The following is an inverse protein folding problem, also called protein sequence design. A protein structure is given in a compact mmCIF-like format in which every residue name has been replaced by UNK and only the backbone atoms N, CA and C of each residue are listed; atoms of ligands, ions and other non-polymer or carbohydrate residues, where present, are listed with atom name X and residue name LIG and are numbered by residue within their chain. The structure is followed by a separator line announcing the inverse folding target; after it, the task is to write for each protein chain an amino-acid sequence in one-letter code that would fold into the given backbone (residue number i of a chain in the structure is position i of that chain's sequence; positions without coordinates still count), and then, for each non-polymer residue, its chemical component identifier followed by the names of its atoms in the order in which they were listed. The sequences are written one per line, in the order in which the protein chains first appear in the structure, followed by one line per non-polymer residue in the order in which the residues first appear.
data_IF_372950315451
#
_entry.id   IF_372950315451
#
_cell.length_a   1.000
_cell.length_b   1.000
_cell.length_c   1.000
_cell.angle_alpha   90.00
_cell.angle_beta   90.00
_cell.angle_gamma   90.00
#
_symmetry.space_group_name_H-M   'P 1'
#
loop_
_entity.id
_entity.type
_entity.pdbx_description
1 polymer ?
#
# COMPACT_ATOMS: atom_id res chain seq x y z
N UNK A 1 -22.35 -14.42 54.00
CA UNK A 1 -23.46 -14.00 54.88
C UNK A 1 -22.98 -12.77 55.29
N UNK A 2 -23.89 -11.50 56.00
CA UNK A 2 -23.15 -10.01 56.33
C UNK A 2 -22.94 -9.50 55.15
N UNK A 3 -23.75 -8.29 54.40
CA UNK A 3 -24.75 -7.35 54.88
C UNK A 3 -23.23 -5.94 55.93
N UNK A 4 -23.29 -4.82 55.17
CA UNK A 4 -23.78 -3.59 54.72
C UNK A 4 -22.81 -2.94 53.70
N UNK A 5 -23.29 -2.38 52.94
CA UNK A 5 -24.39 -0.89 52.38
C UNK A 5 -24.07 0.39 53.40
N UNK A 6 -23.61 1.29 52.32
CA UNK A 6 -23.71 2.87 52.57
C UNK A 6 -23.10 3.38 51.20
N UNK A 7 -23.44 4.02 50.31
CA UNK A 7 -24.10 5.22 49.80
C UNK A 7 -23.70 6.20 49.73
N UNK A 8 -22.90 6.68 48.92
CA UNK A 8 -22.89 8.02 48.57
C UNK A 8 -22.64 8.48 47.11
N UNK A 9 -24.16 8.60 46.31
CA UNK A 9 -24.33 9.13 45.34
C UNK A 9 -24.20 11.31 45.58
N UNK A 10 -23.27 11.82 44.72
CA UNK A 10 -23.46 12.91 44.62
C UNK A 10 -23.12 13.13 42.85
N UNK A 11 -24.69 13.25 42.27
CA UNK A 11 -24.87 13.01 41.02
C UNK A 11 -25.18 14.76 40.64
N UNK A 12 -23.73 15.50 39.75
CA UNK A 12 -23.82 17.00 39.54
C UNK A 12 -24.47 16.62 38.07
N UNK A 13 -25.81 16.50 37.35
CA UNK A 13 -26.19 16.75 36.16
C UNK A 13 -25.92 18.51 36.22
N UNK A 14 -25.50 19.02 35.43
CA UNK A 14 -25.73 20.19 34.66
C UNK A 14 -26.19 20.41 33.52
N UNK A 15 -27.48 20.06 33.59
CA UNK A 15 -28.18 20.14 32.08
C UNK A 15 -27.96 21.51 31.54
N UNK A 16 -27.42 22.44 30.91
CA UNK A 16 -27.87 23.59 30.04
C UNK A 16 -28.54 23.18 28.74
N UNK A 17 -29.41 23.12 28.60
CA UNK A 17 -30.27 23.40 27.36
C UNK A 17 -30.68 24.51 27.01
N UNK A 18 -30.49 24.91 25.81
CA UNK A 18 -30.87 25.87 25.09
C UNK A 18 -30.24 25.80 23.61
N UNK A 19 -31.03 26.85 22.72
CA UNK A 19 -32.37 26.07 22.15
C UNK A 19 -31.57 25.87 20.28
N UNK A 20 -32.21 25.27 19.66
CA UNK A 20 -32.23 24.99 18.35
C UNK A 20 -32.90 26.16 17.91
N UNK A 21 -32.36 26.90 17.15
CA UNK A 21 -32.34 27.94 16.52
C UNK A 21 -32.06 27.74 14.65
N UNK A 22 -33.25 27.65 14.06
CA UNK A 22 -33.34 27.45 12.10
C UNK A 22 -32.01 28.04 11.64
N UNK A 23 -31.78 27.08 10.97
CA UNK A 23 -31.26 27.39 9.81
C UNK A 23 -32.41 27.94 8.77
N UNK A 24 -32.01 28.83 7.80
CA UNK A 24 -33.10 29.10 6.79
C UNK A 24 -33.00 28.05 5.67
N UNK A 25 -34.12 27.90 5.66
CA UNK A 25 -34.17 26.70 4.17
C UNK A 25 -34.21 27.69 2.87
N UNK A 26 -33.55 27.33 1.92
CA UNK A 26 -33.77 27.15 0.63
C UNK A 26 -34.94 26.41 -0.05
N UNK A 27 -35.69 26.53 -0.22
CA UNK A 27 -36.61 25.65 -1.14
C UNK A 27 -36.57 25.73 -2.64
N UNK A 28 -36.71 24.00 -3.09
CA UNK A 28 -37.12 24.51 -4.48
C UNK A 28 -36.12 24.05 -5.55
N UNK A 29 -35.38 23.38 -5.91
CA UNK A 29 -36.17 21.97 -6.74
C UNK A 29 -36.17 22.46 -8.11
N UNK A 30 -35.93 21.19 -8.98
CA UNK A 30 -35.18 20.14 -9.05
C UNK A 30 -34.46 19.47 -10.76
N UNK A 31 -33.16 19.39 -11.32
CA UNK A 31 -32.91 18.78 -12.25
C UNK A 31 -33.02 17.44 -12.67
N UNK A 32 -34.13 16.75 -13.21
CA UNK A 32 -33.95 15.53 -13.92
C UNK A 32 -33.61 15.45 -14.87
N UNK A 33 -32.76 14.02 -14.84
CA UNK A 33 -32.53 13.66 -16.40
C UNK A 33 -33.56 13.46 -17.73
N UNK A 34 -32.91 14.00 -18.86
CA UNK A 34 -33.95 14.27 -20.04
C UNK A 34 -33.02 14.02 -21.11
N UNK A 35 -33.23 12.71 -21.86
CA UNK A 35 -32.80 13.25 -23.42
C UNK A 35 -33.82 13.41 -24.16
N UNK A 36 -33.25 14.50 -24.94
CA UNK A 36 -34.36 14.80 -26.24
C UNK A 36 -33.47 14.92 -27.37
N UNK A 37 -34.04 14.12 -28.28
CA UNK A 37 -34.05 13.89 -29.82
C UNK A 37 -33.92 15.83 -30.24
N UNK A 38 -33.58 16.13 -31.20
CA UNK A 38 -33.97 17.12 -32.39
C UNK A 38 -33.97 16.89 -33.42
N UNK A 39 -35.48 16.17 -33.84
CA UNK A 39 -35.62 15.97 -35.02
C UNK A 39 -35.87 17.00 -36.10
N UNK A 40 -35.01 16.79 -37.11
CA UNK A 40 -35.97 17.19 -38.23
C UNK A 40 -36.15 18.49 -39.02
N UNK A 41 -35.62 19.37 -39.88
CA UNK A 41 -36.56 20.10 -41.15
C UNK A 41 -35.60 19.56 -42.05
N UNK A 42 -36.11 18.75 -42.74
CA UNK A 42 -35.63 18.80 -44.70
C UNK A 42 -35.76 20.50 -45.22
N UNK A 43 -35.49 20.70 -46.18
CA UNK A 43 -34.67 20.26 -47.05
C UNK A 43 -34.29 21.20 -47.98
N UNK A 44 -32.96 20.65 -48.99
CA UNK A 44 -33.02 21.38 -50.28
C UNK A 44 -31.54 20.62 -50.77
N UNK A 45 -31.42 19.72 -51.49
CA UNK A 45 -30.49 19.28 -52.22
C UNK A 45 -29.95 20.17 -53.24
N UNK A 46 -28.50 20.78 -53.40
CA UNK A 46 -28.23 21.41 -54.39
C UNK A 46 -26.82 20.38 -54.59
N UNK A 47 -26.63 20.35 -56.09
CA UNK A 47 -25.60 19.54 -56.44
C UNK A 47 -24.46 19.51 -56.23
N UNK A 48 -23.73 18.43 -55.19
CA UNK A 48 -22.68 18.48 -54.91
C UNK A 48 -21.39 17.64 -56.38
N UNK A 49 -20.51 18.40 -56.54
CA UNK A 49 -19.37 18.00 -57.72
C UNK A 49 -18.72 17.06 -57.13
N UNK A 50 -18.53 15.58 -57.59
CA UNK A 50 -17.07 14.95 -57.08
C UNK A 50 -15.99 15.24 -56.33
N UNK A 51 -16.44 15.28 -54.97
CA UNK A 51 -14.52 15.76 -54.16
C UNK A 51 -13.91 14.69 -54.46
N UNK A 52 -12.57 14.80 -55.76
CA UNK A 52 -11.55 14.05 -55.37
C UNK A 52 -11.19 13.34 -54.27
N UNK A 53 -10.67 11.62 -54.50
CA UNK A 53 -10.78 10.98 -53.40
C UNK A 53 -8.92 11.52 -52.55
N UNK A 54 -9.25 11.96 -51.25
CA UNK A 54 -7.83 12.17 -50.67
C UNK A 54 -7.14 10.60 -50.39
N UNK A 55 -6.23 10.61 -51.14
CA UNK A 55 -4.60 9.81 -50.88
C UNK A 55 -4.33 9.77 -49.60
N UNK A 56 -4.74 8.59 -48.71
CA UNK A 56 -4.30 8.31 -47.27
C UNK A 56 -2.92 7.75 -47.67
N UNK A 57 -1.75 8.93 -47.45
CA UNK A 57 -0.43 8.51 -47.64
C UNK A 57 -0.37 7.09 -46.55
N UNK A 58 0.01 6.17 -47.15
CA UNK A 58 0.29 5.06 -46.26
C UNK A 58 2.14 5.05 -45.63
N UNK A 59 1.85 5.47 -44.53
CA UNK A 59 3.17 5.58 -43.90
C UNK A 59 4.31 4.09 -44.35
N UNK A 60 5.18 4.58 -44.76
CA UNK A 60 6.14 3.49 -45.18
C UNK A 60 6.16 2.72 -43.60
N UNK A 61 6.61 1.25 -43.82
CA UNK A 61 7.16 0.32 -42.68
C UNK A 61 8.08 1.28 -42.42
N UNK A 62 8.56 1.47 -41.39
CA UNK A 62 9.91 1.83 -40.26
C UNK A 62 10.49 0.58 -40.55
N UNK A 63 12.10 0.29 -40.92
CA UNK A 63 12.43 0.13 -41.49
C UNK A 63 12.94 -0.88 -39.83
N UNK A 64 12.49 -2.22 -39.96
CA UNK A 64 12.83 -3.10 -38.60
C UNK A 64 13.99 -2.98 -38.20
N UNK A 65 14.15 -2.39 -37.32
CA UNK A 65 15.79 -2.51 -36.24
C UNK A 65 16.07 -3.96 -36.52
N UNK A 66 17.59 -4.28 -37.03
CA UNK A 66 17.78 -5.13 -37.39
C UNK A 66 17.76 -5.78 -35.88
N UNK A 67 17.07 -6.93 -35.01
CA UNK A 67 17.05 -7.31 -33.86
C UNK A 67 18.29 -7.70 -33.65
N UNK A 68 19.40 -7.38 -32.70
CA UNK A 68 20.68 -8.31 -32.39
C UNK A 68 20.34 -9.72 -31.90
N UNK A 69 20.60 -10.80 -33.07
CA UNK A 69 19.95 -12.17 -32.08
C UNK A 69 20.47 -12.49 -31.31
N UNK A 70 20.64 -12.16 -29.87
CA UNK A 70 21.37 -12.71 -29.17
C UNK A 70 20.28 -13.08 -28.18
N UNK A 71 20.23 -14.67 -27.43
CA UNK A 71 19.79 -15.15 -26.29
C UNK A 71 18.29 -16.00 -27.57
N UNK A 72 17.81 -16.49 -26.49
CA UNK A 72 16.68 -17.26 -27.21
C UNK A 72 14.95 -16.79 -26.56
N UNK A 73 13.81 -17.02 -27.54
CA UNK A 73 12.99 -17.34 -26.85
C UNK A 73 12.93 -18.11 -25.47
N UNK A 74 12.62 -17.25 -23.84
CA UNK A 74 11.68 -18.27 -23.14
C UNK A 74 10.93 -19.45 -22.77
N UNK A 75 11.18 -20.50 -22.70
CA UNK A 75 9.97 -21.70 -22.37
C UNK A 75 8.90 -21.27 -21.25
N UNK A 76 7.65 -21.45 -21.63
CA UNK A 76 6.15 -20.74 -20.81
C UNK A 76 7.21 -21.78 -19.43
N UNK A 77 7.50 -22.68 -18.89
CA UNK A 77 8.19 -23.17 -17.68
C UNK A 77 9.01 -22.02 -17.08
N UNK A 78 9.68 -21.90 -17.57
CA UNK A 78 10.79 -20.80 -17.35
C UNK A 78 10.05 -19.76 -16.77
N UNK A 79 9.43 -19.08 -17.80
CA UNK A 79 8.28 -18.24 -16.97
C UNK A 79 7.52 -18.14 -15.98
N UNK A 80 6.96 -19.35 -16.04
CA UNK A 80 6.02 -19.44 -14.69
C UNK A 80 6.99 -20.67 -13.41
N UNK A 81 8.31 -20.21 -13.69
CA UNK A 81 9.02 -20.55 -12.49
C UNK A 81 9.64 -19.27 -11.83
N UNK A 82 9.75 -18.12 -12.71
CA UNK A 82 10.47 -16.85 -12.21
C UNK A 82 9.18 -16.09 -11.72
N UNK A 83 8.40 -15.93 -12.96
CA UNK A 83 7.30 -14.77 -12.71
C UNK A 83 5.91 -15.42 -11.72
N UNK A 84 6.30 -14.99 -10.60
CA UNK A 84 5.04 -15.33 -9.51
C UNK A 84 4.84 -14.15 -8.93
N UNK A 85 4.74 -13.14 -9.20
CA UNK A 85 4.68 -11.91 -8.73
C UNK A 85 3.05 -11.20 -8.72
N UNK A 86 2.67 -10.92 -7.85
CA UNK A 86 1.35 -11.06 -7.79
C UNK A 86 0.82 -9.38 -7.38
N UNK A 87 0.10 -8.83 -8.62
CA UNK A 87 -0.43 -7.37 -8.48
C UNK A 87 -1.39 -7.34 -8.11
N UNK A 88 -1.62 -6.01 -7.45
CA UNK A 88 -2.54 -5.41 -6.84
C UNK A 88 -3.86 -5.61 -7.36
N UNK A 89 -4.41 -5.96 -8.56
CA UNK A 89 -5.48 -6.38 -8.82
C UNK A 89 -5.65 -7.67 -9.00
N UNK A 90 -4.59 -8.88 -8.02
CA UNK A 90 -4.86 -10.11 -8.27
C UNK A 90 -4.26 -10.95 -9.05
N UNK A 91 -4.04 -10.48 -10.34
CA UNK A 91 -3.26 -10.62 -11.38
C UNK A 91 -2.01 -11.83 -10.82
N UNK A 92 -1.71 -13.08 -11.68
CA UNK A 92 -0.59 -13.56 -10.92
C UNK A 92 -0.67 -14.63 -9.76
N UNK A 93 -2.13 -14.61 -9.08
CA UNK A 93 -2.28 -15.37 -8.24
C UNK A 93 -2.71 -17.00 -8.44
N UNK A 94 -1.58 -17.68 -7.82
CA UNK A 94 -1.86 -19.29 -8.11
C UNK A 94 -3.42 -19.69 -7.22
N UNK A 95 -3.65 -20.78 -8.12
CA UNK A 95 -4.95 -21.66 -7.96
C UNK A 95 -4.41 -22.09 -6.09
N UNK A 96 -5.22 -22.03 -5.34
CA UNK A 96 -5.33 -22.52 -3.78
C UNK A 96 -6.18 -21.76 -2.66
N UNK A 97 -6.39 -21.79 -1.57
CA UNK A 97 -6.76 -21.71 -0.23
C UNK A 97 -6.22 -21.61 1.03
N UNK A 98 -6.35 -21.22 1.77
CA UNK A 98 -5.97 -21.48 2.95
C UNK A 98 -6.89 -20.62 4.57
N UNK A 99 -7.01 -21.71 5.58
CA UNK A 99 -7.83 -20.76 6.33
C UNK A 99 -6.64 -20.71 7.46
N UNK A 100 -7.46 -19.61 8.16
CA UNK A 100 -6.62 -19.06 9.69
C UNK A 100 -6.21 -19.50 10.44
N UNK A 101 -7.02 -20.37 10.84
CA UNK A 101 -6.53 -21.24 12.04
C UNK A 101 -5.18 -22.54 10.88
N UNK A 102 -5.15 -22.78 9.72
CA UNK A 102 -3.78 -23.54 9.44
C UNK A 102 -2.94 -22.35 8.85
N UNK A 103 -3.17 -21.59 9.08
CA UNK A 103 -1.98 -20.20 9.24
C UNK A 103 -1.39 -20.26 10.19
N UNK A 104 -2.06 -20.53 11.51
CA UNK A 104 -1.58 -20.08 12.72
C UNK A 104 -0.81 -21.50 12.67
N UNK A 105 -0.81 -22.36 12.29
CA UNK A 105 0.12 -23.81 13.02
C UNK A 105 1.34 -23.38 11.80
N UNK A 106 1.10 -23.24 10.82
CA UNK A 106 1.90 -22.93 9.73
C UNK A 106 2.82 -21.63 10.31
N UNK A 107 2.05 -20.61 10.91
CA UNK A 107 3.14 -19.44 11.01
C UNK A 107 4.23 -19.71 12.49
N UNK A 108 3.33 -20.73 13.71
CA UNK A 108 4.11 -20.81 14.50
C UNK A 108 5.35 -21.89 14.48
N UNK A 109 5.28 -22.60 13.42
CA UNK A 109 6.18 -23.73 12.74
C UNK A 109 7.04 -22.66 12.17
N UNK A 110 7.24 -22.27 11.51
CA UNK A 110 7.92 -21.27 10.24
C UNK A 110 8.30 -19.78 10.19
N UNK A 111 7.34 -18.79 11.15
CA UNK A 111 7.60 -17.47 11.08
C UNK A 111 7.71 -17.38 12.61
N UNK A 112 7.21 -17.74 13.60
CA UNK A 112 7.42 -17.06 14.96
C UNK A 112 8.22 -16.95 15.43
N UNK A 113 9.22 -18.07 15.48
CA UNK A 113 10.78 -17.21 15.98
C UNK A 113 11.15 -16.07 15.80
N UNK A 114 11.06 -15.47 14.49
CA UNK A 114 11.92 -14.34 14.61
C UNK A 114 10.52 -13.30 14.39
N UNK A 115 9.34 -13.89 14.25
CA UNK A 115 8.04 -12.38 14.13
C UNK A 115 6.92 -12.60 15.07
N UNK A 116 7.49 -13.61 16.11
CA UNK A 116 6.60 -13.79 17.73
C UNK A 116 5.42 -14.43 17.49
N UNK A 117 4.88 -15.10 18.29
CA UNK A 117 3.45 -16.11 17.99
C UNK A 117 2.47 -14.89 17.50
N UNK A 118 1.97 -13.58 17.12
CA UNK A 118 1.36 -12.74 17.39
C UNK A 118 1.68 -11.70 16.25
N UNK A 119 2.45 -11.89 15.40
CA UNK A 119 3.63 -11.05 14.83
C UNK A 119 3.71 -9.70 15.25
N UNK A 120 3.90 -9.91 16.80
CA UNK A 120 4.31 -8.62 17.51
C UNK A 120 5.79 -8.50 17.50
N UNK A 121 6.95 -9.24 16.88
CA UNK A 121 8.26 -9.21 16.10
C UNK A 121 9.03 -9.84 17.88
N UNK A 122 10.14 -10.54 17.42
CA UNK A 122 10.86 -11.19 18.38
C UNK A 122 12.45 -10.25 18.33
N UNK A 123 12.38 -9.78 19.52
CA UNK A 123 13.56 -9.07 19.98
C UNK A 123 14.05 -7.89 18.95
N UNK A 124 14.32 -7.63 17.90
CA UNK A 124 14.61 -6.76 17.03
C UNK A 124 14.21 -6.93 15.36
N UNK A 125 13.58 -8.28 15.54
CA UNK A 125 12.63 -8.80 14.18
C UNK A 125 11.88 -8.07 13.78
N UNK A 126 10.98 -8.14 12.43
CA UNK A 126 10.27 -7.43 11.88
C UNK A 126 8.66 -7.32 12.86
N UNK A 127 7.62 -6.33 13.35
CA UNK A 127 6.48 -6.42 13.88
C UNK A 127 6.03 -6.56 12.52
N UNK A 128 4.78 -7.63 12.74
CA UNK A 128 3.98 -7.95 11.18
C UNK A 128 2.31 -7.54 11.72
N UNK A 129 2.09 -7.30 12.95
CA UNK A 129 0.98 -6.98 13.39
C UNK A 129 1.21 -5.92 14.84
N UNK A 130 -0.21 -4.83 14.51
CA UNK A 130 -0.03 -3.80 15.03
C UNK A 130 0.11 -2.50 14.82
N UNK A 131 0.27 -1.37 15.63
CA UNK A 131 0.46 -0.26 15.39
C UNK A 131 -0.48 1.12 14.44
N UNK A 132 -1.66 0.25 14.34
CA UNK A 132 -2.94 1.00 14.11
C UNK A 132 -2.70 2.79 15.09
N UNK A 133 -3.46 3.60 13.79
CA UNK A 133 -2.73 5.18 14.47
C UNK A 133 -2.20 5.67 14.55
N UNK A 134 -1.03 4.96 14.41
CA UNK A 134 0.55 5.55 14.98
C UNK A 134 1.23 5.78 13.90
N UNK A 135 1.11 6.30 12.75
CA UNK A 135 1.66 7.17 11.49
C UNK A 135 1.63 8.63 11.51
N UNK A 136 0.95 9.06 12.60
CA UNK A 136 1.40 10.48 12.63
C UNK A 136 2.22 10.68 14.06
N UNK A 137 2.66 9.66 15.01
CA UNK A 137 3.51 9.34 15.80
C UNK A 137 4.98 9.77 15.82
N UNK A 138 5.91 10.55 16.74
CA UNK A 138 6.90 10.78 16.91
C UNK A 138 8.03 9.34 16.43
N UNK A 139 8.02 8.40 16.55
CA UNK A 139 7.73 7.16 16.13
C UNK A 139 7.01 5.88 15.50
N UNK A 140 6.49 6.24 14.24
CA UNK A 140 5.34 5.34 13.68
C UNK A 140 5.97 3.68 13.53
N UNK A 141 4.66 2.77 14.28
CA UNK A 141 5.04 1.33 14.06
C UNK A 141 4.04 1.27 12.86
N UNK A 142 5.08 0.81 11.64
CA UNK A 142 4.85 0.27 10.32
C UNK A 142 4.70 -0.57 10.01
N UNK A 143 3.37 -1.72 10.16
CA UNK A 143 2.74 -2.88 10.00
C UNK A 143 2.14 -3.37 8.84
N UNK A 144 1.82 -4.23 8.48
CA UNK A 144 0.79 -4.81 7.26
C UNK A 144 -0.43 -4.39 7.71
N UNK A 145 -0.98 -4.29 8.86
CA UNK A 145 -2.25 -3.54 9.14
C UNK A 145 -2.62 -2.05 9.31
N UNK A 146 -0.92 -1.40 9.53
CA UNK A 146 -1.05 0.12 9.86
C UNK A 146 -0.93 0.82 8.75
N UNK A 147 0.02 0.26 7.76
CA UNK A 147 0.87 0.76 6.57
C UNK A 147 0.46 0.07 5.20
N UNK A 148 0.72 -1.00 4.94
CA UNK A 148 0.70 -1.68 3.73
C UNK A 148 -0.67 -1.16 2.84
N UNK A 149 -0.31 -0.50 1.32
CA UNK A 149 -1.57 -0.71 0.57
C UNK A 149 -2.26 -1.54 0.42
N UNK A 150 -2.12 -3.11 0.18
CA UNK A 150 -2.41 -4.53 -0.50
C UNK A 150 -1.92 -5.77 0.03
N UNK A 151 -2.85 -6.70 0.28
CA UNK A 151 -2.42 -7.55 0.48
C UNK A 151 -1.85 -8.21 -0.40
N UNK A 152 -2.14 -7.98 -1.72
CA UNK A 152 -1.32 -8.77 -2.51
C UNK A 152 0.17 -8.93 -2.47
N UNK A 153 0.55 -7.93 -1.75
CA UNK A 153 2.14 -7.27 -1.72
C UNK A 153 2.84 -8.50 -0.56
N UNK A 154 1.92 -8.40 0.16
CA UNK A 154 1.78 -9.51 1.59
C UNK A 154 2.22 -10.58 0.79
N UNK A 155 1.64 -11.06 -0.14
CA UNK A 155 0.94 -12.59 -0.57
C UNK A 155 2.70 -12.99 -1.09
N UNK A 156 3.19 -11.92 -2.60
CA UNK A 156 4.03 -12.20 -2.99
C UNK A 156 5.56 -12.08 -2.08
N UNK A 157 5.09 -11.36 -1.75
CA UNK A 157 6.00 -11.44 -0.61
C UNK A 157 6.70 -12.55 0.27
N UNK A 158 5.40 -12.78 1.32
CA UNK A 158 5.69 -14.15 1.90
C UNK A 158 6.20 -15.34 0.56
N UNK A 159 5.71 -15.53 -0.20
CA UNK A 159 5.73 -16.46 -1.10
C UNK A 159 7.16 -16.50 -1.52
N UNK A 160 7.47 -15.34 -2.14
CA UNK A 160 9.10 -15.06 -2.78
C UNK A 160 10.06 -15.46 -2.05
N UNK A 161 10.31 -14.42 -0.60
CA UNK A 161 11.22 -14.49 0.21
C UNK A 161 11.25 -14.81 1.71
N UNK A 162 9.96 -15.77 1.92
CA UNK A 162 9.90 -16.11 3.21
C UNK A 162 9.50 -17.78 3.37
N UNK A 163 10.26 -18.41 4.48
CA UNK A 163 10.56 -17.75 5.82
C UNK A 163 12.51 -17.72 5.47
N UNK A 164 12.37 -16.65 6.10
CA UNK A 164 14.09 -16.17 5.54
C UNK A 164 14.90 -16.86 6.23
N UNK A 165 16.12 -17.46 5.20
CA UNK A 165 17.04 -18.58 5.35
C UNK A 165 16.57 -19.61 4.76
N UNK A 166 14.69 -19.74 4.02
CA UNK A 166 14.49 -21.14 3.51
C UNK A 166 13.68 -20.36 2.29
N UNK A 167 13.50 -19.48 1.54
CA UNK A 167 12.69 -18.96 1.01
C UNK A 167 12.05 -19.95 -0.55
N UNK A 168 10.51 -19.66 -0.80
CA UNK A 168 10.47 -20.52 -1.90
C UNK A 168 10.12 -21.93 -1.40
N UNK A 169 10.09 -22.40 -0.11
CA UNK A 169 9.60 -23.36 0.35
C UNK A 169 8.06 -23.69 0.55
N UNK A 170 7.65 -22.23 0.82
CA UNK A 170 6.04 -22.52 1.13
C UNK A 170 5.47 -23.11 -0.68
N UNK A 171 4.23 -23.95 -0.65
CA UNK A 171 3.10 -24.02 -1.22
C UNK A 171 2.40 -22.84 -1.24
N UNK A 172 1.69 -23.13 -2.66
CA UNK A 172 0.45 -21.66 -2.71
C UNK A 172 -0.65 -21.62 -1.97
N UNK A 173 -1.16 -22.94 -0.88
CA UNK A 173 -2.12 -22.91 -0.14
C UNK A 173 -1.59 -22.74 1.53
N UNK A 174 -0.63 -22.92 1.40
CA UNK A 174 0.09 -22.74 2.46
C UNK A 174 0.28 -20.86 3.06
N UNK A 175 0.63 -20.41 2.07
CA UNK A 175 0.93 -19.17 1.98
C UNK A 175 -0.62 -18.20 1.99
N UNK A 176 -1.35 -19.07 1.25
CA UNK A 176 -2.93 -18.18 1.48
C UNK A 176 -3.35 -18.65 3.18
N UNK A 177 -2.51 -19.41 3.69
CA UNK A 177 -3.23 -19.86 4.94
C UNK A 177 -2.47 -18.63 5.92
N UNK A 178 -1.09 -18.49 5.71
CA UNK A 178 -0.58 -17.67 6.45
C UNK A 178 -0.80 -16.31 6.45
N UNK A 179 -1.17 -15.72 5.10
CA UNK A 179 -1.79 -14.57 4.70
C UNK A 179 -2.69 -14.77 5.63
N UNK A 180 -3.95 -15.02 5.36
CA UNK A 180 -5.39 -15.30 6.08
C UNK A 180 -5.12 -15.32 7.93
N UNK A 181 -3.77 -15.74 8.25
CA UNK A 181 -3.32 -15.71 9.54
C UNK A 181 -3.14 -14.12 10.07
N UNK A 182 -2.38 -13.90 8.90
CA UNK A 182 -1.73 -12.02 8.98
C UNK A 182 -2.59 -11.24 9.18
N UNK A 183 -3.91 -11.06 8.52
CA UNK A 183 -4.74 -10.50 8.10
C UNK A 183 -5.93 -10.46 9.24
N UNK A 184 -5.91 -11.63 9.81
CA UNK A 184 -6.76 -11.70 11.48
C UNK A 184 -5.64 -11.40 12.44
N UNK A 185 -4.47 -11.36 12.49
CA UNK A 185 -4.11 -10.98 13.61
C UNK A 185 -3.99 -9.33 13.35
N UNK A 186 -4.09 -8.68 12.14
CA UNK A 186 -4.42 -7.34 12.39
C UNK A 186 -6.40 -6.87 12.04
N UNK A 187 -6.98 -7.87 12.75
CA UNK A 187 -8.04 -7.56 12.99
C UNK A 187 -9.08 -6.90 11.31
N UNK A 188 -8.27 -7.70 10.62
CA UNK A 188 -8.61 -7.18 9.18
C UNK A 188 -9.74 -8.58 9.33
N UNK A 189 -9.81 -10.01 9.09
CA UNK A 189 -10.43 -10.64 9.36
C UNK A 189 -11.01 -11.84 10.66
N UNK A 190 -11.97 -12.50 10.57
CA UNK A 190 -12.59 -13.14 11.71
C UNK A 190 -11.87 -14.76 11.39
N UNK A 191 -11.49 -15.15 12.55
CA UNK A 191 -10.56 -16.65 12.74
C UNK A 191 -11.45 -17.46 12.18
N UNK A 192 -12.79 -17.69 11.69
CA UNK A 192 -13.15 -18.65 10.70
C UNK A 192 -12.90 -18.37 9.31
N UNK A 193 -12.04 -17.33 8.60
CA UNK A 193 -11.81 -17.19 7.40
C UNK A 193 -11.09 -18.25 6.76
N UNK A 194 -11.71 -18.14 5.28
CA UNK A 194 -11.01 -18.61 4.25
C UNK A 194 -10.62 -17.73 3.02
N UNK A 195 -9.32 -17.73 3.24
CA UNK A 195 -8.90 -16.81 2.05
C UNK A 195 -8.48 -18.30 0.60
N UNK A 196 -8.92 -17.48 -0.02
CA UNK A 196 -8.54 -18.04 -1.39
C UNK A 196 -8.50 -17.08 -2.51
N UNK A 197 -7.78 -17.63 -3.98
CA UNK A 197 -7.82 -16.38 -4.90
C UNK A 197 -9.44 -16.21 -5.41
N UNK A 198 -10.39 -16.73 -5.30
CA UNK A 198 -11.95 -15.94 -5.83
C UNK A 198 -11.95 -14.77 -4.75
N UNK A 199 -11.20 -14.72 -3.61
CA UNK A 199 -12.08 -13.89 -2.48
C UNK A 199 -10.90 -12.62 -2.37
N UNK A 200 -9.49 -12.84 -2.30
CA UNK A 200 -8.18 -12.41 -2.15
C UNK A 200 -8.63 -10.77 -2.68
N UNK A 201 -9.16 -10.71 -3.70
CA UNK A 201 -9.00 -9.43 -4.84
C UNK A 201 -10.46 -8.37 -3.53
N UNK A 202 -10.65 -8.84 -2.84
CA UNK A 202 -11.70 -8.10 -2.02
C UNK A 202 -10.86 -7.89 -0.46
N UNK A 203 -10.25 -8.16 -0.85
CA UNK A 203 -9.56 -7.66 0.75
C UNK A 203 -8.86 -6.42 0.98
N UNK A 204 -9.15 -5.46 1.24
CA UNK A 204 -8.92 -3.96 1.25
C UNK A 204 -7.91 -3.85 2.65
N UNK A 205 -7.30 -3.22 2.42
CA UNK A 205 -6.08 -2.78 3.89
C UNK A 205 -6.19 -1.19 4.12
N UNK A 206 -6.43 -1.16 5.75
CA UNK A 206 -6.72 0.19 5.95
C UNK A 206 -5.77 1.22 5.52
N UNK A 207 -5.00 1.50 4.79
CA UNK A 207 -3.80 2.40 5.01
C UNK A 207 -3.91 2.68 2.74
N UNK A 208 -4.58 1.91 2.01
CA UNK A 208 -4.59 1.32 0.36
C UNK A 208 -4.32 3.22 0.37
N UNK A 209 -5.81 3.79 0.56
CA UNK A 209 -5.58 5.34 0.39
C UNK A 209 -4.52 6.65 0.06
N UNK A 210 -3.59 5.96 1.21
CA UNK A 210 -3.08 7.30 2.01
C UNK A 210 -1.55 7.37 1.09
N UNK A 211 -1.29 6.17 0.29
CA UNK A 211 -0.24 6.75 -0.70
C UNK A 211 -0.22 7.51 -2.03
N UNK A 212 0.66 8.20 -2.41
CA UNK A 212 0.64 8.99 -3.28
C UNK A 212 1.64 8.86 -4.37
N UNK A 213 1.89 9.42 -5.39
CA UNK A 213 3.07 9.68 -6.37
C UNK A 213 3.53 10.18 -6.51
N UNK A 214 5.13 10.47 -6.04
CA UNK A 214 6.25 11.61 -5.57
C UNK A 214 6.04 13.31 -6.22
N UNK A 215 5.70 13.62 -5.48
CA UNK A 215 5.32 15.15 -5.74
C UNK A 215 5.89 16.25 -5.52
N UNK A 216 6.94 15.79 -5.22
CA UNK A 216 8.44 17.04 -4.46
C UNK A 216 8.71 17.87 -5.71
N UNK A 217 8.62 18.19 -7.13
CA UNK A 217 8.74 19.30 -8.37
C UNK A 217 7.55 19.95 -7.96
N UNK A 218 6.34 19.80 -7.28
CA UNK A 218 5.28 20.52 -7.03
C UNK A 218 5.70 20.86 -5.53
N UNK A 219 5.94 20.00 -4.41
CA UNK A 219 5.86 20.46 -2.66
C UNK A 219 6.92 21.01 -2.03
N UNK A 220 8.15 20.85 -3.09
CA UNK A 220 9.56 21.30 -2.55
C UNK A 220 10.43 22.13 -3.40
N UNK A 221 10.04 22.43 -4.80
CA UNK A 221 10.54 22.92 -5.85
C UNK A 221 10.45 24.46 -5.16
N UNK A 222 9.78 25.27 -4.60
CA UNK A 222 9.55 26.59 -4.38
C UNK A 222 10.92 26.62 -3.22
N UNK A 223 11.91 25.63 -2.91
CA UNK A 223 13.17 25.80 -2.16
C UNK A 223 14.34 25.27 -2.32
N UNK A 224 13.99 24.55 -3.77
CA UNK A 224 15.31 23.92 -4.23
C UNK A 224 15.77 25.57 -4.59
N UNK A 225 17.24 25.79 -4.19
CA UNK A 225 17.99 27.12 -4.43
C UNK A 225 18.78 26.73 -5.82
N UNK A 226 18.43 26.74 -6.91
CA UNK A 226 19.54 26.94 -7.66
C UNK A 226 20.86 27.35 -7.43
N UNK A 227 20.50 29.01 -7.56
CA UNK A 227 21.52 29.82 -7.30
C UNK A 227 21.68 29.96 -5.65
N UNK A 228 22.46 29.07 -5.17
CA UNK A 228 22.99 29.30 -3.14
C UNK A 228 23.47 30.70 -3.13
N UNK A 229 23.20 30.70 -1.87
CA UNK A 229 23.66 31.70 -1.40
C UNK A 229 25.34 31.66 -1.23
N UNK A 230 26.36 32.77 -1.66
CA UNK A 230 27.30 32.34 -1.83
C UNK A 230 28.22 33.25 -0.46
N UNK A 231 27.74 34.51 -0.43
CA UNK A 231 28.02 35.19 0.74
C UNK A 231 27.69 35.88 1.70
N UNK A 232 27.89 36.64 3.17
CA UNK A 232 27.08 36.47 3.85
C UNK A 232 25.82 35.79 4.08
N UNK A 233 25.69 35.02 4.05
CA UNK A 233 24.12 34.16 4.25
C UNK A 233 23.75 34.35 5.77
N UNK A 234 22.58 34.82 5.86
CA UNK A 234 21.44 35.02 6.78
C UNK A 234 21.61 33.62 8.02
N UNK A 235 21.78 34.11 9.54
CA UNK A 235 21.41 32.69 10.28
C UNK A 235 22.50 33.04 11.36
N UNK A 236 22.28 32.75 12.58
CA UNK A 236 23.36 32.54 13.80
C UNK A 236 23.54 31.26 13.56
N UNK A 237 24.72 30.51 13.67
CA UNK A 237 24.92 29.32 13.49
C UNK A 237 25.54 29.07 15.00
N UNK A 238 24.75 27.85 15.49
CA UNK A 238 25.09 27.20 17.01
C UNK A 238 25.43 25.76 16.88
N UNK A 239 25.61 24.85 17.18
CA UNK A 239 25.79 23.32 17.69
C UNK A 239 24.58 23.22 18.42
N UNK A 240 23.91 22.43 17.52
CA UNK A 240 22.51 22.08 18.30
C UNK A 240 22.19 20.16 18.55
N UNK A 241 23.30 19.94 18.17
CA UNK A 241 23.68 17.90 18.19
C UNK A 241 25.62 17.72 17.46
N UNK A 242 25.69 16.90 18.37
CA UNK A 242 27.17 16.20 18.63
C UNK A 242 26.84 14.97 18.46
N UNK A 243 27.39 13.96 16.80
CA UNK A 243 27.12 12.97 16.85
C UNK A 243 27.71 11.37 17.73
N UNK A 244 28.93 12.14 18.57
CA UNK A 244 29.73 11.84 19.85
C UNK A 244 29.07 12.03 21.14
N UNK A 245 27.78 12.32 21.27
CA UNK A 245 27.20 12.28 22.37
C UNK A 245 26.29 10.29 22.25
N UNK A 246 26.07 10.53 20.75
CA UNK A 246 25.23 9.08 20.69
C UNK A 246 25.79 8.04 20.64
N UNK A 247 27.57 8.09 20.06
CA UNK A 247 28.59 7.22 20.29
C UNK A 247 28.17 5.71 19.93
N UNK A 248 27.49 5.87 18.65
CA UNK A 248 27.21 4.40 17.86
C UNK A 248 28.00 3.55 16.89
N UNK A 249 29.10 4.48 16.44
CA UNK A 249 30.06 4.55 15.66
C UNK A 249 30.71 3.60 15.89
N UNK A 250 31.03 2.41 15.29
CA UNK A 250 32.52 1.53 15.45
C UNK A 250 33.74 2.34 15.64
N UNK A 251 34.54 1.99 16.31
CA UNK A 251 35.51 2.51 16.51
C UNK A 251 36.84 1.52 15.78
N UNK A 252 37.59 2.40 14.92
CA UNK A 252 38.34 1.58 14.39
C UNK A 252 39.70 1.10 15.23
N UNK A 253 40.66 -0.64 15.17
CA UNK A 253 41.71 0.29 15.47
C UNK A 253 42.28 0.14 14.28
N UNK A 254 42.90 1.17 13.45
CA UNK A 254 43.80 1.33 12.44
C UNK A 254 43.94 -0.19 11.29
N UNK A 255 43.54 -0.04 10.22
CA UNK A 255 43.69 -1.34 9.50
C UNK A 255 45.16 -1.98 9.49
N UNK A 256 45.28 -2.89 10.23
CA UNK A 256 46.60 -3.88 9.95
C UNK A 256 46.31 -4.66 8.63
N UNK A 257 46.55 -3.75 7.67
CA UNK A 257 46.49 -4.43 6.21
C UNK A 257 47.85 -3.55 5.73
N UNK A 258 49.24 -4.27 5.45
CA UNK A 258 50.34 -3.68 4.72
C UNK A 258 49.32 -4.15 3.13
N UNK A 259 49.07 -2.89 2.68
CA UNK A 259 48.91 -3.53 1.22
C UNK A 259 49.81 -2.11 0.85
N UNK A 260 51.00 -3.08 0.76
CA UNK A 260 51.90 -3.28 -0.59
C UNK A 260 51.56 -4.04 -1.77
#
# INVERSE_FOLDING_TARGET
MWKSAEALLVASALLLAAPAGAAPEAKGAPAKAGAQNVGGQKAAQEHAKPQQAVNVSTAAPAPAARAIALGRPALPEEIAAWNIDVRADGEGLPEGKGSVKQGEELFLHNCAVCHGEFGEGAGRWPVLAGGQGTLKSDRPEKTIGSFWPYASTVFDYVHRAMPFGNNQSLTADETYAIVAYLLNLNDLVPEGYVLSKENFPKVALPNEANFYEDDRETTEKAFWKKDPCMTNCSGEVHVTARAQILNVTPDGEAPKGNLE
#
